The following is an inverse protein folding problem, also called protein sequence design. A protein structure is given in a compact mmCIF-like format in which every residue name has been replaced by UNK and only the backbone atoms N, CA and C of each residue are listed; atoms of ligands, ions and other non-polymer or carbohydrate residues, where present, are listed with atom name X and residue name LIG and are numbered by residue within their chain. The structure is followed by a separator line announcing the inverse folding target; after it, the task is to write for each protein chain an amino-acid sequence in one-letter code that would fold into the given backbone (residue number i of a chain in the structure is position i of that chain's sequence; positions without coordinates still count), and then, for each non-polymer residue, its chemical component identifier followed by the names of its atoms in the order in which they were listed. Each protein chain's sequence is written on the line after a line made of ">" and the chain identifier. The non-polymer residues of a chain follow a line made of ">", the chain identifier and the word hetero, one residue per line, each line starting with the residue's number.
data_IF_702592311422
#
_entry.id   IF_702592311422
#
_cell.length_a   1.000
_cell.length_b   1.000
_cell.length_c   1.000
_cell.angle_alpha   90.00
_cell.angle_beta   90.00
_cell.angle_gamma   90.00
#
_symmetry.space_group_name_H-M   'P 1'
#
loop_
_entity.id
_entity.type
_entity.pdbx_description
1 polymer ?
#
# COMPACT_ATOMS: atom_id res chain seq x y z
N UNK A 1 -2.57 5.49 -32.56
CA UNK A 1 -3.67 6.25 -31.73
C UNK A 1 -4.98 5.43 -31.31
N UNK A 2 -4.65 4.45 -30.69
CA UNK A 2 -5.79 3.83 -30.00
C UNK A 2 -6.61 3.80 -29.49
N UNK A 3 -7.82 4.07 -29.69
CA UNK A 3 -9.72 4.52 -29.51
C UNK A 3 -9.67 4.04 -28.35
N UNK A 4 -9.54 5.47 -27.31
CA UNK A 4 -9.76 5.17 -25.91
C UNK A 4 -11.71 5.24 -25.53
N UNK A 5 -12.32 5.60 -26.71
CA UNK A 5 -13.37 5.32 -26.50
C UNK A 5 -14.08 3.88 -26.87
N UNK A 6 -13.54 2.87 -27.49
CA UNK A 6 -13.81 1.85 -27.88
C UNK A 6 -13.79 0.85 -26.24
N UNK A 7 -12.67 0.87 -25.39
CA UNK A 7 -12.02 0.96 -24.63
C UNK A 7 -12.85 0.72 -23.08
N UNK A 8 -13.35 1.85 -22.97
CA UNK A 8 -14.39 3.02 -22.18
C UNK A 8 -15.67 1.90 -22.64
N UNK A 9 -16.39 2.18 -24.07
CA UNK A 9 -17.90 1.23 -23.66
C UNK A 9 -17.28 -0.31 -23.41
N UNK A 10 -16.27 -1.15 -23.95
CA UNK A 10 -16.35 -2.28 -23.59
C UNK A 10 -16.17 -2.52 -22.02
N UNK A 11 -15.78 -1.66 -21.10
CA UNK A 11 -15.64 -1.80 -20.17
C UNK A 11 -16.47 -0.99 -18.87
N UNK A 12 -17.57 -0.18 -19.23
CA UNK A 12 -19.15 -0.06 -19.09
C UNK A 12 -19.91 -1.13 -19.22
N UNK A 13 -19.91 -2.10 -20.47
CA UNK A 13 -20.54 -2.96 -20.51
C UNK A 13 -19.99 -4.46 -20.20
N UNK A 14 -18.97 -4.30 -19.19
CA UNK A 14 -18.51 -5.40 -18.93
C UNK A 14 -18.53 -5.68 -16.80
N UNK A 15 -19.25 -4.07 -16.45
CA UNK A 15 -19.20 -3.82 -15.30
C UNK A 15 -19.97 -4.59 -14.48
N UNK A 16 -21.32 -4.42 -14.85
CA UNK A 16 -22.15 -5.44 -13.79
C UNK A 16 -21.68 -7.12 -13.40
N UNK A 17 -21.70 -7.28 -14.32
CA UNK A 17 -21.07 -8.77 -14.30
C UNK A 17 -19.52 -8.80 -13.53
N UNK A 18 -18.57 -8.16 -13.93
CA UNK A 18 -17.54 -7.73 -13.34
C UNK A 18 -17.53 -7.91 -11.65
N UNK A 19 -18.17 -6.40 -11.47
CA UNK A 19 -18.26 -6.70 -10.06
C UNK A 19 -19.20 -7.66 -9.25
N UNK A 20 -20.30 -8.50 -9.77
CA UNK A 20 -20.79 -9.78 -9.06
C UNK A 20 -20.23 -10.90 -8.98
N UNK A 21 -18.79 -11.14 -9.64
CA UNK A 21 -17.82 -12.31 -9.67
C UNK A 21 -16.36 -11.73 -8.75
N UNK A 22 -16.50 -10.39 -8.70
CA UNK A 22 -15.47 -10.24 -7.50
C UNK A 22 -15.91 -9.73 -6.37
N UNK A 23 -17.14 -8.98 -5.83
CA UNK A 23 -17.82 -9.39 -4.80
C UNK A 23 -18.11 -10.33 -3.79
N UNK A 24 -18.14 -11.53 -4.28
CA UNK A 24 -17.89 -13.13 -4.00
C UNK A 24 -17.20 -13.17 -2.75
N UNK A 25 -15.79 -12.67 -3.21
CA UNK A 25 -14.07 -13.71 -2.82
C UNK A 25 -13.70 -11.87 -1.99
N UNK A 26 -14.56 -11.16 -1.60
CA UNK A 26 -13.48 -10.05 -0.90
C UNK A 26 -13.71 -10.03 0.12
N UNK A 27 -12.73 -9.25 1.04
CA UNK A 27 -13.26 -9.56 2.64
C UNK A 27 -14.04 -8.34 3.40
N UNK A 28 -14.82 -8.54 3.75
CA UNK A 28 -15.65 -7.90 3.98
C UNK A 28 -15.91 -7.59 5.76
N UNK A 29 -16.55 -6.49 6.31
CA UNK A 29 -16.61 -5.72 7.73
C UNK A 29 -17.30 -6.86 8.61
N UNK A 30 -17.85 -7.88 8.34
CA UNK A 30 -18.20 -8.83 8.67
C UNK A 30 -17.49 -10.04 9.23
N UNK A 31 -16.76 -10.33 8.25
CA UNK A 31 -15.48 -11.73 8.68
C UNK A 31 -14.49 -11.04 9.87
N UNK A 32 -14.09 -12.18 10.35
CA UNK A 32 -13.25 -12.51 11.63
C UNK A 32 -12.15 -11.58 11.25
N UNK A 33 -11.52 -10.88 11.95
CA UNK A 33 -10.36 -10.51 11.59
C UNK A 33 -9.02 -11.91 11.52
N UNK A 34 -9.25 -12.31 12.51
CA UNK A 34 -7.99 -13.92 12.63
C UNK A 34 -8.19 -14.69 11.30
N UNK A 35 -9.80 -14.87 10.42
CA UNK A 35 -9.34 -15.44 9.62
C UNK A 35 -9.06 -14.66 8.52
N UNK A 36 -9.04 -13.39 8.48
CA UNK A 36 -8.83 -12.45 7.31
C UNK A 36 -7.02 -12.92 6.92
N UNK A 37 -6.53 -12.50 8.64
CA UNK A 37 -5.07 -12.71 8.58
C UNK A 37 -5.02 -14.22 8.66
N UNK A 38 -5.36 -15.23 8.94
CA UNK A 38 -5.03 -16.68 8.42
C UNK A 38 -4.91 -16.76 7.03
N UNK A 39 -5.88 -16.32 6.02
CA UNK A 39 -5.94 -16.48 4.54
C UNK A 39 -4.91 -15.88 3.99
N UNK A 40 -4.19 -14.54 4.40
CA UNK A 40 -3.37 -14.06 3.83
C UNK A 40 -2.23 -13.27 5.02
N UNK A 41 -1.53 -14.55 5.18
CA UNK A 41 -0.71 -13.59 6.31
C UNK A 41 0.38 -12.84 6.11
N UNK A 42 0.52 -11.95 4.88
CA UNK A 42 1.07 -10.75 4.50
C UNK A 42 0.56 -9.48 5.12
N UNK A 43 -1.23 -9.59 5.24
CA UNK A 43 -1.57 -9.18 5.71
C UNK A 43 -1.21 -8.16 7.65
N UNK A 44 -0.54 -9.12 7.95
CA UNK A 44 0.22 -9.09 9.48
C UNK A 44 0.97 -7.47 9.31
N UNK A 45 1.70 -7.31 8.00
CA UNK A 45 2.76 -5.81 8.16
C UNK A 45 1.46 -5.06 7.88
N UNK A 46 0.37 -5.12 6.69
CA UNK A 46 -0.37 -4.17 6.72
C UNK A 46 -1.44 -3.85 7.60
N UNK A 47 -1.85 -4.73 9.02
CA UNK A 47 -2.35 -4.53 10.30
C UNK A 47 -1.89 -3.92 11.09
N UNK A 48 -0.22 -3.87 11.19
CA UNK A 48 0.55 -3.17 12.23
C UNK A 48 0.99 -1.88 11.29
N UNK A 49 0.66 -2.06 10.04
CA UNK A 49 1.02 0.25 9.62
C UNK A 49 0.04 0.86 9.97
N UNK A 50 -1.32 0.48 10.35
CA UNK A 50 -2.97 0.34 10.23
C UNK A 50 -2.92 1.12 11.96
N UNK A 51 -1.33 0.62 12.55
CA UNK A 51 -1.37 0.86 14.52
C UNK A 51 -2.31 -0.31 14.79
N UNK A 52 -3.02 -1.43 13.95
CA UNK A 52 -4.06 -2.32 14.65
C UNK A 52 -3.16 -3.32 15.55
N UNK A 53 -2.92 -3.02 17.11
CA UNK A 53 -2.38 -4.13 17.88
C UNK A 53 -3.02 -5.64 17.30
N UNK A 54 -1.98 -6.78 17.61
CA UNK A 54 -2.60 -7.95 17.49
C UNK A 54 -3.33 -9.03 18.62
N UNK A 55 -3.78 -9.78 18.53
CA UNK A 55 -4.65 -10.64 20.02
C UNK A 55 -5.83 -9.72 19.71
N UNK A 56 -6.28 -9.84 18.20
CA UNK A 56 -7.87 -9.15 17.82
C UNK A 56 -8.79 -10.50 18.23
N UNK A 57 -8.61 -11.80 18.15
CA UNK A 57 -9.72 -12.71 19.41
C UNK A 57 -10.73 -13.35 18.23
N UNK A 58 -11.68 -13.25 18.23
CA UNK A 58 -12.94 -13.46 17.33
C UNK A 58 -13.49 -12.54 16.62
N UNK A 59 -13.07 -11.21 17.36
CA UNK A 59 -13.86 -9.62 16.56
C UNK A 59 -13.75 -9.76 15.12
N UNK A 60 -14.97 -9.14 14.72
CA UNK A 60 -14.86 -8.91 13.36
C UNK A 60 -13.42 -7.51 12.67
N UNK A 61 -13.63 -7.51 11.55
CA UNK A 61 -12.90 -6.29 11.24
C UNK A 61 -13.51 -5.31 11.34
N UNK A 62 -14.81 -4.94 11.38
CA UNK A 62 -15.07 -3.82 11.50
C UNK A 62 -14.83 -3.53 13.04
N UNK A 63 -15.23 -4.34 14.08
CA UNK A 63 -14.91 -4.52 15.89
C UNK A 63 -13.43 -3.89 15.63
N UNK A 64 -12.68 -4.24 15.29
CA UNK A 64 -11.06 -4.51 15.19
C UNK A 64 -11.03 -2.71 15.06
N UNK A 65 -11.40 -2.37 13.52
CA UNK A 65 -10.82 -0.88 12.69
C UNK A 65 -11.65 -0.05 14.08
N UNK A 66 -12.37 -0.44 14.30
CA UNK A 66 -13.54 0.66 15.17
C UNK A 66 -12.79 0.96 16.66
N UNK A 67 -12.12 0.29 17.24
CA UNK A 67 -11.11 -0.22 18.25
C UNK A 67 -9.86 0.51 18.32
N UNK A 68 -9.71 0.62 17.56
CA UNK A 68 -8.05 1.23 16.77
C UNK A 68 -7.94 2.62 16.25
N UNK A 69 -9.67 2.83 16.12
CA UNK A 69 -9.87 4.82 15.67
C UNK A 69 -9.51 4.46 14.15
N UNK A 70 -9.53 3.03 13.02
CA UNK A 70 -9.37 2.73 11.73
C UNK A 70 -10.17 3.28 10.85
N UNK A 71 -10.49 3.75 9.94
CA UNK A 71 -11.55 3.79 8.74
C UNK A 71 -11.66 2.12 8.77
N UNK A 72 -12.94 1.15 8.53
CA UNK A 72 -13.44 0.42 7.86
C UNK A 72 -13.16 0.28 6.42
N UNK A 73 -13.28 1.22 5.95
CA UNK A 73 -13.50 1.29 4.36
C UNK A 73 -12.13 1.49 3.65
N UNK A 74 -11.10 2.08 4.62
CA UNK A 74 -9.84 2.18 3.94
C UNK A 74 -9.17 0.67 4.41
N UNK A 75 -9.77 0.48 5.57
CA UNK A 75 -8.76 -1.13 5.89
C UNK A 75 -9.34 -2.22 4.71
N UNK A 76 -10.33 -2.19 4.26
CA UNK A 76 -10.89 -3.41 3.18
C UNK A 76 -10.50 -2.95 1.96
N UNK A 77 -10.36 -1.39 1.81
CA UNK A 77 -10.14 -1.46 0.11
C UNK A 77 -8.66 -1.28 0.63
N UNK A 78 -7.74 -1.38 1.26
CA UNK A 78 -5.87 -2.13 1.04
C UNK A 78 -6.19 -3.26 1.35
N UNK A 79 -6.65 -4.02 1.89
CA UNK A 79 -6.69 -5.64 2.25
C UNK A 79 -7.37 -6.27 1.25
N UNK A 80 -8.14 -5.79 0.01
CA UNK A 80 -9.03 -6.29 -1.10
C UNK A 80 -7.34 -6.32 -1.99
N UNK A 81 -7.18 -4.86 -2.17
CA UNK A 81 -6.76 -4.55 -2.94
C UNK A 81 -5.26 -5.08 -2.70
N UNK A 82 -4.77 -5.81 -1.94
CA UNK A 82 -3.37 -6.45 -1.61
C UNK A 82 -3.88 -7.95 -1.89
N UNK A 83 -5.19 -8.28 -1.93
CA UNK A 83 -5.27 -10.06 -2.14
C UNK A 83 -5.59 -10.08 -3.43
N UNK A 84 -6.58 -9.19 -4.13
CA UNK A 84 -6.89 -9.69 -5.90
C UNK A 84 -5.64 -8.47 -7.05
N UNK A 85 -5.28 -7.88 -6.01
CA UNK A 85 -4.02 -6.69 -7.03
C UNK A 85 -4.85 -5.54 -7.49
N UNK A 86 -3.67 -4.46 -8.33
CA UNK A 86 -4.12 -3.14 -8.16
C UNK A 86 -5.43 -2.97 -9.01
N UNK A 87 -6.28 -3.98 -9.77
CA UNK A 87 -7.01 -3.88 -11.25
C UNK A 87 -8.44 -3.48 -10.45
N UNK A 88 -8.28 -3.95 -8.86
CA UNK A 88 -9.49 -4.14 -8.13
C UNK A 88 -10.15 -2.42 -7.49
N UNK A 89 -8.57 -1.39 -7.22
CA UNK A 89 -8.54 -0.50 -6.68
C UNK A 89 -9.33 0.59 -7.12
N UNK A 90 -9.61 0.79 -8.29
CA UNK A 90 -10.81 1.63 -8.67
C UNK A 90 -12.36 1.88 -8.07
N UNK A 91 -12.93 0.33 -7.61
CA UNK A 91 -13.81 0.20 -7.10
C UNK A 91 -14.28 0.39 -5.54
N UNK A 92 -12.86 0.90 -4.76
CA UNK A 92 -12.88 1.17 -3.80
C UNK A 92 -12.04 3.09 -3.62
N UNK A 93 -11.87 3.90 -4.74
CA UNK A 93 -11.37 5.15 -4.79
C UNK A 93 -12.46 5.98 -4.13
N UNK A 94 -13.89 5.85 -4.10
CA UNK A 94 -14.54 6.70 -3.41
C UNK A 94 -14.50 6.48 -2.35
N UNK A 95 -15.01 5.03 -1.18
CA UNK A 95 -14.90 4.72 -0.47
C UNK A 95 -13.60 4.97 0.67
N UNK A 96 -12.56 5.05 0.05
CA UNK A 96 -11.66 5.78 1.40
C UNK A 96 -11.26 6.91 1.66
N UNK A 97 -11.24 6.71 2.86
CA UNK A 97 -10.97 8.08 4.19
C UNK A 97 -9.21 8.29 3.82
N UNK A 98 -9.14 9.71 2.88
CA UNK A 98 -7.78 9.88 2.67
C UNK A 98 -6.67 9.88 3.66
N UNK A 99 -7.26 10.72 5.41
CA UNK A 99 -6.15 11.01 6.40
C UNK A 99 -5.54 9.43 6.64
N UNK A 100 -6.58 8.74 6.71
CA UNK A 100 -6.71 7.37 7.03
C UNK A 100 -5.17 6.78 6.38
N UNK A 101 -5.48 7.00 4.41
CA UNK A 101 -5.41 6.12 3.61
C UNK A 101 -3.40 6.42 4.12
N UNK A 102 -3.51 8.19 3.78
CA UNK A 102 -1.62 8.45 3.75
C UNK A 102 -1.44 8.64 5.32
N UNK A 103 -1.86 8.19 6.26
CA UNK A 103 -1.13 7.65 7.82
C UNK A 103 -0.31 5.96 7.56
N UNK A 104 -1.64 5.52 7.16
CA UNK A 104 -1.15 3.88 6.62
C UNK A 104 0.21 3.96 5.48
N UNK A 105 0.40 4.80 4.35
CA UNK A 105 1.25 4.98 3.41
C UNK A 105 2.52 5.40 3.89
N UNK A 106 2.26 6.28 5.09
CA UNK A 106 3.28 7.24 5.92
C UNK A 106 4.19 5.70 6.69
N UNK A 107 3.32 5.24 6.94
CA UNK A 107 4.20 4.03 8.34
C UNK A 107 4.30 2.61 7.12
N UNK A 108 4.09 2.77 6.08
CA UNK A 108 4.73 1.97 4.72
C UNK A 108 5.98 2.42 4.64
N UNK A 109 6.46 3.75 4.27
CA UNK A 109 7.48 4.27 3.97
C UNK A 109 7.80 3.92 5.01
N UNK A 110 8.22 4.84 6.07
CA UNK A 110 9.10 4.75 7.12
C UNK A 110 9.30 2.78 7.02
N UNK A 111 8.74 1.77 7.18
CA UNK A 111 8.66 0.65 7.55
C UNK A 111 9.52 0.09 6.38
N UNK A 112 9.99 0.73 5.16
CA UNK A 112 10.43 0.14 4.48
C UNK A 112 11.49 0.47 4.19
N UNK A 113 11.91 1.90 4.56
CA UNK A 113 13.11 2.27 4.69
C UNK A 113 14.16 2.43 5.97
N UNK A 114 13.68 2.43 7.34
CA UNK A 114 14.27 2.03 8.24
C UNK A 114 14.34 0.49 8.51
N UNK A 115 13.26 -0.59 7.90
CA UNK A 115 13.46 -1.93 8.14
C UNK A 115 13.47 -2.59 6.98
N UNK A 116 12.86 -2.46 5.92
CA UNK A 116 12.97 -3.34 4.84
C UNK A 116 14.39 -3.16 4.28
N UNK A 117 14.59 -2.30 3.59
CA UNK A 117 15.98 -1.94 2.76
C UNK A 117 17.19 -2.42 3.56
N UNK A 118 17.04 -1.98 4.58
CA UNK A 118 18.23 -2.18 5.94
C UNK A 118 18.28 -3.87 5.71
N UNK A 119 17.11 -4.58 6.27
CA UNK A 119 17.41 -5.92 6.10
C UNK A 119 17.94 -6.46 4.99
N UNK A 120 17.52 -6.22 3.96
CA UNK A 120 17.87 -6.56 2.68
C UNK A 120 19.02 -6.38 2.22
N UNK A 121 19.84 -5.07 2.78
CA UNK A 121 21.18 -4.75 2.95
C UNK A 121 22.10 -5.72 3.56
N UNK A 122 21.84 -6.00 4.35
CA UNK A 122 22.49 -7.17 5.84
C UNK A 122 22.54 -8.32 4.89
N UNK A 123 21.08 -8.84 4.58
CA UNK A 123 20.79 -10.25 3.69
C UNK A 123 22.26 -10.74 2.46
N UNK A 124 22.33 -9.14 1.78
CA UNK A 124 23.01 -9.16 0.39
C UNK A 124 24.44 -9.08 0.68
N UNK A 125 25.13 -8.21 1.87
CA UNK A 125 26.28 -8.83 2.87
C UNK A 125 26.40 -9.65 3.23
N UNK A 126 25.84 -10.78 3.48
CA UNK A 126 25.43 -11.81 4.20
C UNK A 126 25.88 -13.16 2.69
N UNK A 127 24.97 -12.62 1.81
CA UNK A 127 25.33 -13.46 0.94
C UNK A 127 26.53 -13.24 0.11
N UNK A 128 27.36 -12.33 0.18
CA UNK A 128 28.45 -12.08 -0.95
C UNK A 128 29.73 -12.48 0.31
N UNK A 129 30.48 -13.77 -0.49
CA UNK A 129 31.60 -13.90 -0.10
C UNK A 129 32.93 -12.78 -0.03
N UNK A 130 32.90 -12.22 1.11
CA UNK A 130 34.50 -11.26 1.05
C UNK A 130 35.60 -11.80 1.32
N UNK A 131 35.28 -12.85 1.37
CA UNK A 131 37.22 -13.93 1.33
C UNK A 131 37.95 -13.84 -0.31
N UNK A 132 37.18 -13.26 -1.04
CA UNK A 132 37.96 -12.68 -1.96
C UNK A 132 37.30 -11.38 -2.67
N UNK A 133 38.56 -10.55 -3.64
CA UNK A 133 38.05 -9.45 -4.02
C UNK A 133 37.14 -9.89 -5.04
N UNK A 134 36.25 -9.50 -4.86
CA UNK A 134 35.12 -9.32 -6.15
C UNK A 134 34.41 -7.94 -6.62
N UNK A 135 34.95 -7.51 -7.76
CA UNK A 135 34.41 -6.59 -8.62
C UNK A 135 33.21 -6.42 -8.50
N UNK A 136 32.18 -7.13 -9.39
CA UNK A 136 31.24 -7.56 -9.07
C UNK A 136 30.06 -7.35 -8.23
N UNK A 137 30.82 -8.44 -6.55
CA UNK A 137 30.33 -8.05 -5.75
C UNK A 137 29.98 -6.53 -4.72
N UNK A 138 31.23 -6.17 -4.97
CA UNK A 138 31.46 -4.28 -5.09
C UNK A 138 29.97 -3.32 -5.45
N UNK A 139 30.28 -3.97 -6.95
CA UNK A 139 29.23 -3.05 -8.08
C UNK A 139 27.65 -3.19 -8.11
N UNK A 140 27.34 -4.25 -7.03
CA UNK A 140 26.04 -4.75 -6.28
C UNK A 140 25.74 -3.83 -5.41
N UNK A 141 26.51 -4.26 -4.78
CA UNK A 141 26.44 -3.29 -3.23
C UNK A 141 26.89 -1.52 -3.50
N UNK A 142 27.07 -1.32 -4.24
CA UNK A 142 27.04 -0.20 -4.75
C UNK A 142 25.97 0.27 -5.35
N UNK A 143 25.20 -0.19 -6.21
CA UNK A 143 24.28 -0.28 -7.24
C UNK A 143 22.87 -0.24 -5.89
N UNK A 144 23.35 -0.62 -4.98
CA UNK A 144 21.93 -0.95 -4.26
C UNK A 144 21.77 -0.04 -3.13
N UNK A 145 23.12 0.37 -2.78
CA UNK A 145 22.97 1.73 -1.97
C UNK A 145 22.92 2.84 -2.71
N UNK A 146 22.84 2.97 -4.07
CA UNK A 146 22.59 4.06 -4.90
C UNK A 146 20.80 4.03 -5.12
N UNK A 147 20.32 2.69 -5.11
CA UNK A 147 19.11 2.30 -5.16
C UNK A 147 18.35 3.02 -4.03
N UNK A 148 18.73 2.32 -3.29
CA UNK A 148 18.46 3.09 -1.23
C UNK A 148 18.18 4.66 -1.36
N UNK A 149 19.45 5.50 -1.68
CA UNK A 149 18.99 6.56 -1.83
C UNK A 149 18.18 6.83 -2.72
N UNK A 150 17.64 6.41 -3.75
CA UNK A 150 16.70 7.20 -4.49
C UNK A 150 15.73 6.50 -3.99
N UNK A 151 15.02 5.60 -3.55
CA UNK A 151 13.71 5.17 -3.16
C UNK A 151 13.96 6.03 -1.58
N UNK A 152 14.64 6.68 -0.82
CA UNK A 152 14.89 7.26 -0.32
C UNK A 152 14.10 8.39 -0.34
N UNK A 153 14.67 9.55 -1.51
CA UNK A 153 14.83 10.63 -1.62
C UNK A 153 12.64 10.95 -2.30
N UNK A 154 12.67 9.76 -3.32
CA UNK A 154 10.90 9.44 -3.97
C UNK A 154 10.24 9.47 -2.41
N UNK A 155 10.25 8.54 -1.32
CA UNK A 155 9.03 8.85 -0.15
C UNK A 155 9.30 9.85 0.21
N UNK A 156 10.75 10.78 0.78
CA UNK A 156 10.53 11.68 0.89
C UNK A 156 9.79 13.12 0.83
N UNK A 157 10.07 13.34 -0.61
CA UNK A 157 8.96 13.91 -1.81
C UNK A 157 7.82 13.54 -1.47
N UNK A 158 7.19 12.53 -1.86
CA UNK A 158 6.04 11.88 -1.50
C UNK A 158 5.48 12.73 -0.09
N UNK A 159 6.18 12.08 1.05
CA UNK A 159 5.93 12.66 2.26
C UNK A 159 5.78 14.24 2.49
N UNK A 160 6.58 15.13 1.94
CA UNK A 160 6.80 16.38 2.09
C UNK A 160 5.30 16.96 0.74
N UNK A 161 5.59 16.86 -0.55
CA UNK A 161 4.95 17.80 -1.39
C UNK A 161 3.70 16.55 -1.24
N UNK A 162 3.43 15.34 -1.75
CA UNK A 162 2.32 14.74 -2.40
C UNK A 162 1.08 15.05 -0.85
N UNK A 163 1.59 14.27 -0.08
CA UNK A 163 0.43 14.45 0.89
C UNK A 163 0.20 16.02 1.56
N UNK A 164 1.23 16.70 1.98
CA UNK A 164 0.71 17.96 1.87
C UNK A 164 0.10 18.35 0.60
N UNK A 165 0.44 18.42 -0.30
CA UNK A 165 -0.92 18.66 -1.44
C UNK A 165 -2.18 18.17 -1.01
N UNK A 166 -2.42 16.86 -0.88
CA UNK A 166 -3.41 15.97 -0.46
C UNK A 166 -4.24 16.87 0.69
N UNK A 167 -3.38 17.13 1.53
CA UNK A 167 -4.18 17.98 2.62
C UNK A 167 -4.98 18.98 2.24
N UNK A 168 -4.11 20.00 1.37
CA UNK A 168 -4.79 21.49 1.47
C UNK A 168 -5.85 21.38 0.43
N UNK A 169 -6.07 20.05 -0.18
CA UNK A 169 -7.17 19.71 -1.06
C UNK A 169 -8.27 19.81 0.05
N UNK A 170 -8.06 18.59 1.02
CA UNK A 170 -8.90 18.39 1.54
C UNK A 170 -9.38 19.31 3.13
N UNK A 171 -8.23 20.23 3.21
CA UNK A 171 -8.85 21.57 3.62
C UNK A 171 -9.66 22.42 2.79
N UNK A 172 -9.95 22.23 1.92
CA UNK A 172 -10.90 22.77 0.47
C UNK A 172 -9.87 24.22 -0.12
N UNK A 173 -8.94 23.85 -0.15
CA UNK A 173 -7.75 25.13 -0.15
C UNK A 173 -7.96 24.85 -2.28
N UNK A 174 -8.16 26.03 -2.93
CA UNK A 174 -7.81 25.94 -3.81
C UNK A 174 -6.50 25.87 -4.61
N UNK A 175 -5.11 24.74 -5.25
CA UNK A 175 -4.28 24.42 -5.07
C UNK A 175 -3.67 24.48 -6.64
N UNK A 176 -3.04 26.04 -7.08
CA UNK A 176 -2.90 25.67 -8.52
C UNK A 176 -1.71 25.83 -8.68
N UNK A 177 -0.51 25.47 -7.81
CA UNK A 177 0.70 25.72 -7.84
C UNK A 177 1.48 24.09 -7.85
N UNK A 178 0.67 23.41 -7.95
CA UNK A 178 1.37 21.76 -8.01
C UNK A 178 1.20 21.25 -8.89
N UNK A 179 2.66 20.86 -9.92
CA UNK A 179 2.63 19.63 -10.43
C UNK A 179 3.28 18.84 -10.47
N UNK A 180 2.83 17.43 -10.74
CA UNK A 180 3.30 16.24 -10.80
C UNK A 180 4.35 16.35 -12.12
N UNK A 181 6.07 16.16 -11.71
CA UNK A 181 6.62 15.85 -12.51
C UNK A 181 7.07 14.83 -12.81
#
# INVERSE_FOLDING_TARGET
>A
MWNFRIAHGLFEMLQPSFNEYYMGFNYTEQDKMCEVIASQPSLLQMISRFGIQLGVGERTVKEVCEASQVDTNTFLAVANVMKEGPSVAPFYVDKVHMPTLMRHLRAAHDFFLDFQLQHLRRKLLEAIDCSRQNEVAFLILKFFDEYMNEVRKHMEYENQHIFSYVKRLLAGEKVTDFRIA
#
